data_IF_166206875366
#
_entry.id   IF_166206875366
#
_cell.length_a   1.000
_cell.length_b   1.000
_cell.length_c   1.000
_cell.angle_alpha   90.00
_cell.angle_beta   90.00
_cell.angle_gamma   90.00
#
_symmetry.space_group_name_H-M   'P 1'
#
loop_
_entity.id
_entity.type
_entity.pdbx_description
1 polymer ?
#
# COMPACT_ATOMS: atom_id res chain seq x y z
N UNK A 1 -11.58 -2.00 7.19
CA UNK A 1 -10.33 -2.40 6.48
C UNK A 1 -8.93 -1.40 6.06
N UNK A 2 -7.79 -2.01 6.12
CA UNK A 2 -6.95 -0.93 5.73
C UNK A 2 -6.18 -1.67 4.12
N UNK A 3 -6.10 -0.44 3.51
CA UNK A 3 -5.29 -1.03 1.84
C UNK A 3 -4.60 0.46 1.55
N UNK A 4 -2.98 0.09 1.74
CA UNK A 4 -2.60 1.47 1.24
C UNK A 4 -1.52 1.18 0.63
N UNK A 5 -0.98 2.46 -0.48
CA UNK A 5 0.69 2.03 -0.84
C UNK A 5 1.48 3.48 -0.45
N UNK A 6 1.72 3.30 0.65
CA UNK A 6 3.11 3.94 1.69
C UNK A 6 4.13 4.66 0.56
N UNK A 7 4.69 5.81 0.52
CA UNK A 7 5.95 6.07 -0.37
C UNK A 7 7.18 5.24 0.46
N UNK A 8 7.71 4.71 -0.60
CA UNK A 8 9.04 3.81 -0.72
C UNK A 8 10.38 4.28 -0.41
N UNK A 9 10.56 5.67 -0.36
CA UNK A 9 11.61 6.04 0.47
C UNK A 9 12.72 6.25 -0.36
N UNK A 10 12.05 6.03 -2.22
CA UNK A 10 12.95 6.57 -3.25
C UNK A 10 12.78 8.01 -3.45
N UNK A 11 14.17 9.03 -3.33
CA UNK A 11 14.16 9.92 -4.24
C UNK A 11 13.72 10.08 -5.25
N UNK A 12 12.43 10.04 -5.96
CA UNK A 12 11.66 9.92 -7.03
C UNK A 12 12.15 11.46 -7.64
N UNK A 13 13.65 11.59 -9.02
CA UNK A 13 13.46 12.84 -9.84
C UNK A 13 12.96 12.11 -10.83
N UNK A 14 11.84 12.27 -11.16
CA UNK A 14 10.83 12.48 -12.25
C UNK A 14 11.85 12.91 -13.85
N UNK A 15 11.52 11.83 -14.80
CA UNK A 15 12.56 12.29 -15.63
C UNK A 15 11.97 13.25 -16.84
N UNK A 16 10.93 14.03 -16.41
CA UNK A 16 10.19 14.91 -17.23
C UNK A 16 10.44 16.53 -17.28
N UNK A 17 10.29 17.18 -18.29
CA UNK A 17 10.64 18.16 -17.89
C UNK A 17 10.24 19.76 -16.89
N UNK A 18 9.79 19.22 -16.36
CA UNK A 18 9.16 19.74 -14.53
C UNK A 18 9.67 18.48 -13.85
N UNK A 19 10.47 18.37 -13.12
CA UNK A 19 11.43 17.61 -12.41
C UNK A 19 10.48 17.96 -11.38
N UNK A 20 9.59 17.40 -10.83
CA UNK A 20 8.71 17.92 -9.31
C UNK A 20 9.66 16.27 -9.09
N UNK A 21 9.93 17.45 -7.88
CA UNK A 21 10.32 17.10 -6.35
C UNK A 21 9.71 16.50 -5.79
N UNK A 22 9.47 15.20 -4.81
CA UNK A 22 8.23 14.77 -3.91
C UNK A 22 9.05 15.14 -2.74
N UNK A 23 8.46 15.93 -2.00
CA UNK A 23 9.37 17.29 -0.38
C UNK A 23 9.15 15.57 0.52
N UNK A 24 10.63 15.21 1.17
CA UNK A 24 10.64 14.67 2.00
C UNK A 24 10.83 12.78 1.78
N UNK A 25 11.14 12.27 0.62
CA UNK A 25 10.78 10.96 0.18
C UNK A 25 12.21 10.50 0.44
N UNK A 26 13.24 10.87 1.34
CA UNK A 26 14.12 10.48 1.46
C UNK A 26 14.09 9.13 2.51
N UNK A 27 15.65 8.24 2.06
CA UNK A 27 15.65 6.68 3.02
C UNK A 27 15.47 7.22 4.93
N UNK A 28 16.10 8.55 4.89
CA UNK A 28 15.88 9.29 6.32
C UNK A 28 14.51 9.68 7.16
N UNK A 29 13.87 9.75 6.78
CA UNK A 29 12.41 10.07 6.67
C UNK A 29 11.69 8.89 6.50
N UNK A 30 11.76 8.12 5.73
CA UNK A 30 10.90 7.01 5.79
C UNK A 30 10.67 6.38 7.33
N UNK A 31 11.28 5.63 8.04
CA UNK A 31 11.22 4.39 9.18
C UNK A 31 10.10 5.69 10.12
N UNK A 32 10.63 6.92 10.71
CA UNK A 32 9.56 7.86 11.34
C UNK A 32 8.24 8.27 10.95
N UNK A 33 8.10 8.40 9.59
CA UNK A 33 6.69 8.24 8.44
C UNK A 33 5.91 7.46 8.73
N UNK A 34 6.54 5.60 8.32
CA UNK A 34 5.83 4.88 8.49
C UNK A 34 5.75 4.44 9.88
N UNK A 35 6.31 4.69 11.11
CA UNK A 35 5.84 4.76 12.58
C UNK A 35 4.53 5.28 12.47
N UNK A 36 5.05 6.50 12.73
CA UNK A 36 4.00 7.95 12.92
C UNK A 36 2.54 7.82 11.92
N UNK A 37 2.37 7.26 10.65
CA UNK A 37 1.11 7.03 9.99
C UNK A 37 0.71 5.04 10.31
N UNK A 38 1.43 4.22 10.21
CA UNK A 38 0.82 2.68 10.40
C UNK A 38 0.77 3.01 11.32
N UNK A 39 1.66 3.04 12.33
CA UNK A 39 1.83 2.47 14.14
C UNK A 39 0.61 3.21 14.17
N UNK A 40 0.30 4.79 14.03
CA UNK A 40 -0.75 5.28 14.38
C UNK A 40 -2.63 4.78 14.03
N UNK A 41 -2.19 3.99 12.69
CA UNK A 41 -3.37 3.23 12.02
C UNK A 41 -3.43 2.32 12.99
N UNK A 42 -2.53 1.25 13.30
CA UNK A 42 -2.80 -0.12 14.06
C UNK A 42 -3.76 0.28 15.23
N UNK A 43 -3.21 1.72 16.57
CA UNK A 43 -3.73 1.94 17.14
C UNK A 43 -5.26 2.37 17.23
N UNK A 44 -5.59 2.55 16.31
CA UNK A 44 -7.17 3.24 16.10
C UNK A 44 -7.89 2.28 14.94
N UNK A 45 -7.25 0.74 14.96
CA UNK A 45 -7.77 -0.12 13.72
C UNK A 45 -8.65 -1.03 14.33
N UNK A 46 -9.99 -1.46 14.81
CA UNK A 46 -10.37 -2.66 15.25
C UNK A 46 -9.87 -3.70 15.33
N UNK A 47 -9.84 -4.52 16.45
CA UNK A 47 -9.29 -6.03 16.60
C UNK A 47 -9.85 -6.58 15.66
N UNK A 48 -8.80 -7.45 14.61
CA UNK A 48 -9.21 -8.05 13.23
C UNK A 48 -9.21 -7.28 12.25
N UNK A 49 -9.41 -6.17 12.21
CA UNK A 49 -9.45 -5.31 10.85
C UNK A 49 -7.96 -5.79 10.28
N UNK A 50 -8.54 -6.22 8.89
CA UNK A 50 -7.74 -6.85 7.68
C UNK A 50 -6.90 -5.58 7.08
N UNK A 51 -5.70 -5.89 6.92
CA UNK A 51 -4.44 -4.91 6.39
C UNK A 51 -3.78 -5.28 5.08
N UNK A 52 -3.59 -4.61 3.87
CA UNK A 52 -2.99 -4.17 2.65
C UNK A 52 -1.97 -3.81 3.00
N UNK A 53 -0.52 -3.72 2.83
CA UNK A 53 0.30 -2.18 2.66
C UNK A 53 1.39 -2.69 1.52
N UNK A 54 1.17 -1.84 0.62
CA UNK A 54 2.49 -2.19 -0.38
C UNK A 54 3.50 -1.59 -0.02
N UNK A 55 5.05 -2.67 -0.49
CA UNK A 55 6.15 -2.04 -0.16
C UNK A 55 6.92 -2.40 -1.14
N UNK A 56 8.18 -1.99 -1.07
CA UNK A 56 9.18 -1.36 -1.78
C UNK A 56 9.64 -2.96 -1.86
N UNK A 57 10.22 -3.22 -2.65
CA UNK A 57 11.50 -4.86 -3.16
C UNK A 57 13.13 -4.14 -2.33
N UNK A 58 13.69 -4.96 -1.62
CA UNK A 58 15.27 -4.26 -1.44
C UNK A 58 15.26 -4.07 0.00
N UNK A 59 15.92 -3.45 0.89
CA UNK A 59 16.46 -3.01 2.03
C UNK A 59 15.44 -2.20 2.65
N UNK A 60 14.71 -1.16 2.11
CA UNK A 60 13.93 -0.37 2.42
C UNK A 60 12.30 -1.67 3.07
N UNK A 61 12.32 -2.67 2.40
CA UNK A 61 11.37 -3.32 2.64
C UNK A 61 11.19 -4.14 4.08
N UNK A 62 12.46 -3.46 5.04
CA UNK A 62 12.86 -3.52 6.18
C UNK A 62 11.91 -3.07 7.18
N UNK A 63 11.65 -1.57 7.07
CA UNK A 63 11.21 -0.67 7.36
C UNK A 63 9.67 -1.02 7.64
N UNK A 64 9.11 -1.29 6.92
CA UNK A 64 7.86 -1.42 6.93
C UNK A 64 7.27 -2.96 7.38
N UNK A 65 8.58 -3.92 7.37
CA UNK A 65 8.27 -5.38 7.84
C UNK A 65 8.62 -4.94 9.23
N UNK A 66 9.50 -3.97 10.08
CA UNK A 66 9.50 -3.65 10.97
C UNK A 66 8.02 -3.25 11.97
N UNK A 67 7.95 -2.09 11.33
CA UNK A 67 6.14 -1.72 11.67
C UNK A 67 5.24 -2.52 11.74
N UNK A 68 4.84 -3.35 11.12
CA UNK A 68 3.93 -4.26 11.03
C UNK A 68 4.25 -4.90 11.78
N UNK A 69 5.41 -5.56 11.76
CA UNK A 69 6.10 -6.79 12.33
C UNK A 69 5.99 -6.73 14.14
N UNK A 70 5.98 -5.68 14.38
CA UNK A 70 6.18 -5.10 16.21
C UNK A 70 4.99 -4.62 16.38
N UNK A 71 4.23 -4.26 15.32
CA UNK A 71 2.74 -4.26 16.08
C UNK A 71 1.63 -5.32 16.20
N UNK A 72 2.17 -6.56 15.60
CA UNK A 72 1.55 -8.10 15.29
C UNK A 72 0.89 -7.98 14.09
N UNK A 73 0.87 -7.17 12.93
CA UNK A 73 -0.19 -6.94 12.24
C UNK A 73 0.01 -7.94 11.47
N UNK A 74 1.28 -7.94 10.60
CA UNK A 74 2.02 -8.80 9.62
C UNK A 74 1.59 -10.37 9.66
N UNK A 75 1.51 -11.00 8.67
CA UNK A 75 1.09 -12.24 9.08
C UNK A 75 1.82 -13.19 7.42
N UNK A 76 1.49 -12.97 6.03
CA UNK A 76 2.23 -12.93 5.33
C UNK A 76 2.44 -12.13 4.40
N UNK A 77 3.61 -12.28 3.18
CA UNK A 77 3.77 -11.31 2.36
C UNK A 77 2.91 -12.05 0.83
N UNK A 78 2.33 -11.52 0.38
CA UNK A 78 1.88 -11.20 -0.73
C UNK A 78 2.58 -10.96 -2.33
N UNK A 79 3.02 -11.20 -2.96
CA UNK A 79 3.45 -10.85 -4.52
C UNK A 79 2.70 -10.57 -5.61
N UNK A 80 2.71 -9.50 -5.64
CA UNK A 80 2.12 -8.67 -7.19
C UNK A 80 2.78 -9.01 -8.44
N UNK A 81 2.76 -9.74 -8.95
CA UNK A 81 3.69 -9.88 -10.18
C UNK A 81 3.05 -9.27 -11.61
N UNK A 82 4.06 -8.51 -12.22
CA UNK A 82 3.51 -7.63 -13.32
C UNK A 82 3.79 -8.29 -14.48
N UNK A 83 3.08 -7.79 -15.76
CA UNK A 83 3.02 -8.45 -16.87
C UNK A 83 4.52 -8.30 -17.50
N UNK A 84 5.57 -7.15 -17.14
CA UNK A 84 6.77 -6.55 -17.43
C UNK A 84 7.93 -6.45 -16.14
N UNK A 85 9.09 -6.74 -16.36
CA UNK A 85 9.99 -6.13 -16.02
C UNK A 85 10.24 -4.97 -15.66
N UNK A 86 10.87 -3.98 -14.55
CA UNK A 86 11.46 -3.11 -14.32
C UNK A 86 12.86 -2.92 -14.05
N UNK A 87 13.32 -2.50 -15.34
CA UNK A 87 14.90 -1.86 -15.51
C UNK A 87 15.24 -1.62 -14.30
N UNK A 88 16.34 -1.97 -13.80
CA UNK A 88 17.46 -1.10 -12.69
C UNK A 88 18.54 -1.42 -12.91
N UNK A 89 19.65 -0.93 -12.53
CA UNK A 89 20.98 -1.17 -12.44
C UNK A 89 21.61 -2.23 -11.78
N UNK A 90 20.68 -3.28 -11.18
CA UNK A 90 21.14 -4.85 -10.56
C UNK A 90 21.17 -5.66 -11.22
N UNK A 91 22.01 -6.56 -11.17
CA UNK A 91 22.21 -7.70 -12.07
C UNK A 91 20.90 -8.48 -12.51
N UNK A 92 19.59 -8.28 -11.32
CA UNK A 92 18.33 -8.86 -11.19
C UNK A 92 17.78 -7.76 -11.70
N UNK A 93 16.59 -7.59 -12.28
CA UNK A 93 15.28 -7.19 -12.62
C UNK A 93 13.78 -7.96 -12.14
N UNK A 94 13.66 -6.40 -11.46
CA UNK A 94 12.63 -6.72 -10.85
C UNK A 94 10.49 -6.71 -11.48
N UNK A 95 10.33 -7.99 -11.54
CA UNK A 95 8.54 -8.29 -12.23
C UNK A 95 7.67 -8.36 -10.80
N UNK A 96 8.03 -8.25 -9.98
CA UNK A 96 6.97 -7.80 -8.34
C UNK A 96 7.31 -7.10 -7.76
N UNK A 97 6.42 -6.38 -7.04
CA UNK A 97 6.06 -5.60 -5.49
C UNK A 97 5.68 -6.90 -4.70
N UNK A 98 6.01 -6.86 -3.45
CA UNK A 98 5.33 -7.22 -2.43
C UNK A 98 4.10 -6.68 -1.14
N UNK A 99 3.43 -6.92 -0.72
CA UNK A 99 2.25 -6.60 -0.42
C UNK A 99 2.26 -7.13 1.01
N UNK A 100 2.40 -6.24 2.10
CA UNK A 100 2.18 -6.87 3.61
C UNK A 100 0.93 -7.56 3.56
N UNK A 101 0.54 -8.46 4.51
CA UNK A 101 -0.92 -8.58 4.53
C UNK A 101 -0.74 -9.43 5.74
N UNK A 102 -2.02 -9.10 6.82
CA UNK A 102 -2.69 -9.50 7.85
C UNK A 102 -3.73 -8.82 8.44
N UNK A 103 -3.74 -8.69 9.98
CA UNK A 103 -5.12 -7.94 10.28
C UNK A 103 -4.47 -7.75 12.39
N UNK A 104 -4.93 -6.24 12.67
CA UNK A 104 -4.75 -6.10 14.16
C UNK A 104 -4.92 -7.35 14.89
N UNK A 105 -4.22 -7.55 15.84
CA UNK A 105 -4.19 -8.64 16.92
C UNK A 105 -5.51 -8.48 17.85
N UNK A 106 -6.07 -9.51 18.05
CA UNK A 106 -7.12 -9.38 19.36
C UNK A 106 -8.20 -9.85 19.01
N UNK A 107 -8.35 -10.18 17.71
CA UNK A 107 -9.95 -10.38 17.10
C UNK A 107 -9.75 -11.27 15.77
N UNK A 108 -10.76 -11.63 15.16
CA UNK A 108 -11.51 -12.33 14.14
C UNK A 108 -11.47 -11.48 12.93
N UNK A 109 -10.87 -11.82 11.99
CA UNK A 109 -10.46 -10.98 10.42
C UNK A 109 -11.84 -11.91 9.85
N UNK A 110 -11.98 -10.85 8.84
CA UNK A 110 -12.97 -10.75 7.71
C UNK A 110 -13.11 -12.08 7.14
N UNK A 111 -14.02 -13.26 6.98
CA UNK A 111 -13.82 -14.33 6.31
C UNK A 111 -13.60 -14.22 4.92
N UNK A 112 -12.85 -14.86 4.39
CA UNK A 112 -12.33 -14.70 2.51
C UNK A 112 -13.40 -15.34 2.24
N UNK A 113 -14.05 -15.10 0.87
CA UNK A 113 -14.92 -16.20 0.43
C UNK A 113 -15.31 -17.38 0.00
N UNK A 114 -13.11 -17.71 0.00
CA UNK A 114 -12.84 -19.03 -0.60
C UNK A 114 -11.03 -19.05 0.26
N UNK A 115 -10.96 -20.42 0.24
CA UNK A 115 -9.54 -20.67 0.72
C UNK A 115 -8.67 -21.31 -0.38
N UNK A 116 -8.76 -20.90 -1.09
CA UNK A 116 -7.87 -21.22 -2.55
C UNK A 116 -6.88 -20.39 -2.83
N UNK A 117 -7.03 -19.41 -2.74
CA UNK A 117 -6.34 -18.47 -3.16
C UNK A 117 -4.79 -18.34 -2.55
N UNK A 118 -3.88 -17.88 -3.31
CA UNK A 118 -2.40 -18.01 -3.59
C UNK A 118 -1.91 -16.74 -2.71
N UNK A 119 -0.62 -16.82 -2.39
CA UNK A 119 0.31 -15.81 -1.86
C UNK A 119 0.75 -14.81 -3.80
N UNK A 120 0.79 -15.32 -4.67
CA UNK A 120 0.76 -14.76 -5.97
C UNK A 120 -0.44 -14.04 -6.53
N UNK A 121 0.02 -12.68 -7.08
CA UNK A 121 -1.01 -12.21 -7.57
C UNK A 121 -0.64 -11.37 -9.26
N UNK A 122 -1.23 -11.83 -9.61
CA UNK A 122 -0.66 -11.57 -11.53
C UNK A 122 -1.96 -10.42 -12.11
N UNK A 123 -1.14 -9.25 -12.29
CA UNK A 123 -2.01 -8.09 -12.54
C UNK A 123 -1.08 -7.12 -13.26
N UNK A 124 -1.47 -7.32 -14.59
CA UNK A 124 -0.38 -6.26 -15.89
C UNK A 124 -0.41 -4.77 -15.36
N UNK A 125 0.84 -4.02 -14.87
CA UNK A 125 0.85 -2.64 -14.50
C UNK A 125 -0.17 -1.67 -15.38
N UNK A 126 -0.23 -0.14 -14.94
CA UNK A 126 -0.84 0.29 -15.89
C UNK A 126 -0.03 1.02 -17.28
N UNK A 127 -0.35 0.76 -18.20
CA UNK A 127 0.56 0.93 -19.36
C UNK A 127 0.45 2.36 -19.68
N UNK A 128 -0.32 3.12 -19.20
CA UNK A 128 -0.05 4.87 -19.12
C UNK A 128 -1.22 5.05 -18.10
N UNK A 129 -0.35 6.27 -17.53
CA UNK A 129 -1.07 7.66 -16.55
C UNK A 129 -0.69 8.54 -17.00
N UNK A 130 -1.82 9.41 -17.30
CA UNK A 130 -1.64 10.88 -17.60
C UNK A 130 -0.66 11.56 -16.54
N UNK A 131 -1.51 11.10 -15.40
CA UNK A 131 -1.66 11.98 -13.76
C UNK A 131 -0.35 11.20 -12.81
N UNK A 132 0.35 10.48 -13.01
CA UNK A 132 1.26 9.91 -12.03
C UNK A 132 1.91 8.35 -12.91
N UNK A 133 3.60 8.79 -12.59
CA UNK A 133 3.89 7.12 -13.54
C UNK A 133 3.88 6.36 -12.66
N UNK A 134 3.39 6.01 -11.64
CA UNK A 134 3.80 4.67 -10.75
C UNK A 134 2.28 4.12 -9.89
N UNK A 135 0.91 4.07 -10.97
CA UNK A 135 -0.36 3.96 -10.19
C UNK A 135 -0.55 2.82 -9.99
N UNK A 136 -1.04 1.89 -8.81
CA UNK A 136 -1.46 0.91 -8.80
C UNK A 136 -2.31 0.13 -9.85
N UNK A 137 -2.46 -1.03 -9.98
CA UNK A 137 -3.39 -1.41 -10.59
C UNK A 137 -4.91 -1.49 -10.37
N UNK A 138 -5.89 -0.37 -10.80
CA UNK A 138 -7.28 -0.82 -9.53
C UNK A 138 -8.03 -2.06 -9.78
N UNK A 139 -7.58 -3.00 -10.76
CA UNK A 139 -8.16 -4.08 -10.56
C UNK A 139 -7.42 -4.97 -9.51
N UNK A 140 -6.15 -4.67 -8.99
CA UNK A 140 -5.72 -5.60 -7.69
C UNK A 140 -6.15 -5.02 -7.11
N UNK A 141 -6.75 -4.10 -6.76
CA UNK A 141 -7.24 -2.99 -5.26
C UNK A 141 -8.34 -3.71 -5.11
N UNK A 142 -9.29 -3.84 -5.79
CA UNK A 142 -10.67 -4.27 -6.48
C UNK A 142 -10.59 -5.72 -5.36
N UNK A 143 -9.62 -6.83 -6.40
CA UNK A 143 -9.52 -7.72 -6.02
C UNK A 143 -9.04 -8.16 -4.51
N UNK A 144 -8.49 -7.05 -3.94
CA UNK A 144 -7.43 -7.49 -2.37
C UNK A 144 -9.27 -6.65 -1.82
N UNK A 145 -10.12 -5.85 -2.01
CA UNK A 145 -11.20 -5.46 -1.19
C UNK A 145 -12.02 -6.99 -2.02
N UNK A 146 -12.69 -7.37 -2.26
CA UNK A 146 -12.98 -8.50 -2.51
C UNK A 146 -13.18 -9.89 -1.49
N UNK A 147 -12.11 -9.96 -0.92
CA UNK A 147 -11.40 -10.89 -0.45
C UNK A 147 -12.08 -10.52 0.88
N UNK A 148 -11.92 -9.24 1.74
CA UNK A 148 -11.95 -9.26 2.69
C UNK A 148 -12.55 -8.02 3.51
N UNK A 149 -13.77 -7.40 2.49
CA UNK A 149 -15.02 -6.17 2.86
C UNK A 149 -15.82 -7.11 2.06
N UNK A 150 -16.76 -5.99 2.82
CA UNK A 150 -18.67 -6.44 2.07
C UNK A 150 -18.69 -4.65 1.31
N UNK A 151 -19.77 -4.09 0.64
CA UNK A 151 -20.49 -3.34 0.56
C UNK A 151 -20.84 -2.26 1.45
N UNK A 152 -20.22 -1.04 1.48
CA UNK A 152 -20.60 0.26 2.92
C UNK A 152 -19.72 -0.21 3.68
N UNK A 153 -18.77 -1.32 3.55
CA UNK A 153 -17.05 -1.24 4.80
C UNK A 153 -16.49 -0.39 4.44
N UNK A 154 -16.05 0.60 5.31
CA UNK A 154 -15.17 1.58 5.60
C UNK A 154 -13.08 1.37 5.04
N UNK A 155 -13.18 1.78 3.87
CA UNK A 155 -11.18 1.22 3.65
C UNK A 155 -10.55 2.57 3.56
N UNK A 156 -9.64 2.29 4.35
CA UNK A 156 -8.78 3.45 5.01
C UNK A 156 -7.34 3.35 3.95
N UNK A 157 -6.52 4.47 3.53
CA UNK A 157 -5.99 4.69 2.82
C UNK A 157 -5.33 6.23 3.19
N UNK A 158 -4.03 6.25 4.41
CA UNK A 158 -3.37 7.20 4.54
C UNK A 158 -2.43 7.87 3.51
N UNK A 159 -2.45 6.95 2.34
CA UNK A 159 -1.01 7.93 1.30
C UNK A 159 -1.80 8.18 0.02
N UNK A 160 -2.71 7.50 -0.14
CA UNK A 160 -3.98 7.71 -1.38
C UNK A 160 -3.27 8.15 -3.28
N UNK A 161 -2.26 9.08 -3.12
CA UNK A 161 -1.98 8.83 -4.25
C UNK A 161 -2.36 9.20 -5.77
N UNK A 162 -1.97 8.44 -6.47
CA UNK A 162 -3.10 8.54 -7.64
C UNK A 162 -4.46 8.01 -7.84
N UNK A 163 -4.59 7.69 -6.27
CA UNK A 163 -6.44 7.80 -6.29
C UNK A 163 -6.30 6.10 -6.48
N UNK A 164 -5.65 5.08 -6.76
CA UNK A 164 -6.12 4.07 -6.86
C UNK A 164 -7.33 3.10 -6.26
N UNK A 165 -6.85 3.39 -4.78
CA UNK A 165 -7.75 3.10 -3.28
C UNK A 165 -9.70 4.04 -3.50
N UNK A 166 -9.69 4.75 -3.72
CA UNK A 166 -10.45 5.24 -3.90
C UNK A 166 -11.99 4.94 -5.08
N UNK A 167 -10.99 4.83 -6.53
CA UNK A 167 -11.41 4.14 -7.83
C UNK A 167 -12.08 2.72 -7.55
N UNK A 168 -11.17 2.26 -6.81
CA UNK A 168 -11.57 0.32 -6.20
C UNK A 168 -12.66 0.66 -5.50
N UNK A 169 -12.91 1.29 -4.43
CA UNK A 169 -13.68 1.10 -3.54
C UNK A 169 -15.08 2.05 -4.28
N UNK A 170 -14.91 2.85 -4.76
CA UNK A 170 -16.02 3.54 -5.65
C UNK A 170 -16.68 2.10 -6.56
N UNK A 171 -16.16 1.82 -6.98
CA UNK A 171 -16.36 0.57 -7.75
C UNK A 171 -16.86 -0.72 -7.46
N UNK A 172 -16.71 -0.88 -6.22
CA UNK A 172 -17.14 -1.98 -5.30
C UNK A 172 -18.06 -1.04 -4.37
N UNK A 173 -18.61 0.15 -3.95
CA UNK A 173 -19.63 0.65 -3.10
C UNK A 173 -19.11 0.40 -2.05
N UNK A 174 -17.69 0.77 -1.67
CA UNK A 174 -17.16 0.79 -0.22
C UNK A 174 -16.86 1.89 -0.20
N UNK A 175 -16.70 2.44 1.42
CA UNK A 175 -16.30 4.27 1.30
C UNK A 175 -15.23 4.25 1.75
N UNK A 176 -14.36 5.21 1.23
CA UNK A 176 -12.98 5.35 1.05
C UNK A 176 -12.66 6.65 2.12
N UNK A 177 -11.96 6.28 2.99
CA UNK A 177 -11.13 7.69 3.90
C UNK A 177 -9.31 7.70 3.55
N UNK A 178 -9.67 8.54 2.95
CA UNK A 178 -8.04 8.83 2.07
C UNK A 178 -7.65 10.66 2.59
N UNK A 179 -6.68 10.33 2.47
CA UNK A 179 -6.16 12.28 2.76
C UNK A 179 -4.62 12.25 1.65
N UNK A 180 -4.90 13.71 1.14
CA UNK A 180 -3.30 13.56 -0.08
C UNK A 180 -2.49 14.57 0.28
N UNK A 181 -2.53 15.35 1.69
CA UNK A 181 -1.29 15.96 2.03
C UNK A 181 -1.18 15.67 3.42
N UNK A 182 0.15 15.37 4.30
CA UNK A 182 0.02 15.80 5.68
C UNK A 182 1.26 16.86 5.74
N UNK A 183 0.10 17.88 5.82
CA UNK A 183 0.87 19.26 6.44
C UNK A 183 1.35 19.33 7.95
N UNK A 184 2.40 19.33 8.95
CA UNK A 184 2.49 19.60 9.81
C UNK A 184 1.33 20.09 10.52
N UNK A 185 0.12 20.01 11.41
CA UNK A 185 -0.52 21.27 11.97
C UNK A 185 0.89 21.32 13.08
N UNK A 186 1.06 22.91 13.06
CA UNK A 186 1.96 23.39 14.11
C UNK A 186 0.63 22.93 15.52
N UNK A 187 1.18 22.52 16.16
CA UNK A 187 0.31 22.47 17.44
C UNK A 187 1.07 23.78 18.54
N UNK A 188 -0.12 24.52 18.13
CA UNK A 188 0.00 25.82 19.21
C UNK A 188 0.06 25.20 20.87
#
# INVERSE_FOLDING_TARGET
MVLTDPPYGVEYQGKTKNALTIENDGIDGLQPLLESTLGKLVEHSAPGCVWYVCAPAGPQFAAFAAVLGDAGVWRQTLVWVKDSMVLGRSDHHYRHEAILYGWTPGGVHHAPPTRSRTTVLEFPRPKRSAVHPTMKPVALFADLLSVSSDAGDLVLDPFCGSGTTIIACEQLQRAAAARSSWTRGTAT
#
